data_IF_799433509251
#
_entry.id   IF_799433509251
#
_cell.length_a   1.000
_cell.length_b   1.000
_cell.length_c   1.000
_cell.angle_alpha   90.00
_cell.angle_beta   90.00
_cell.angle_gamma   90.00
#
_symmetry.space_group_name_H-M   'P 1'
#
loop_
_entity.id
_entity.type
_entity.pdbx_description
1 polymer ?
#
# COMPACT_ATOMS: atom_id res chain seq x y z
N UNK A 1 36.90 41.05 20.74
CA UNK A 1 36.23 40.35 19.67
C UNK A 1 35.96 38.79 19.71
N UNK A 2 34.73 38.29 20.14
CA UNK A 2 34.49 36.63 20.51
C UNK A 2 33.32 36.38 19.25
N UNK A 3 33.92 35.77 18.34
CA UNK A 3 33.07 35.40 17.40
C UNK A 3 32.70 33.42 17.79
N UNK A 4 30.75 33.91 17.90
CA UNK A 4 30.41 32.38 18.43
C UNK A 4 30.00 32.08 17.46
N UNK A 5 30.70 30.70 17.02
CA UNK A 5 30.59 29.63 15.96
C UNK A 5 29.21 29.09 16.09
N UNK A 6 28.26 29.35 15.58
CA UNK A 6 27.05 28.47 16.42
C UNK A 6 27.39 27.11 15.24
N UNK A 7 26.84 25.77 15.60
CA UNK A 7 27.32 24.79 14.82
C UNK A 7 25.61 24.35 14.57
N UNK A 8 24.98 24.60 13.73
CA UNK A 8 23.96 23.92 13.67
C UNK A 8 23.89 22.42 13.52
N UNK A 9 23.60 21.47 14.25
CA UNK A 9 23.74 19.64 13.75
C UNK A 9 22.81 19.44 13.36
N UNK A 10 22.37 19.63 12.10
CA UNK A 10 21.74 18.86 11.06
C UNK A 10 21.51 17.25 11.68
N UNK A 11 20.68 17.08 12.16
CA UNK A 11 20.30 15.79 12.76
C UNK A 11 19.16 15.34 11.24
N UNK A 12 19.92 14.47 10.76
CA UNK A 12 19.65 13.65 9.70
C UNK A 12 18.98 12.43 10.54
N UNK A 13 17.58 12.51 10.38
CA UNK A 13 16.72 11.14 10.78
C UNK A 13 16.91 10.38 9.76
N UNK A 14 18.16 9.39 9.70
CA UNK A 14 18.47 7.85 9.17
C UNK A 14 17.31 7.50 10.12
N UNK A 15 16.10 6.59 8.98
CA UNK A 15 15.53 5.68 9.38
C UNK A 15 16.21 4.37 9.52
N UNK A 16 16.58 3.82 10.49
CA UNK A 16 17.93 2.52 10.40
C UNK A 16 16.73 1.56 11.13
N UNK A 17 15.90 1.35 9.90
CA UNK A 17 15.41 -0.38 10.15
C UNK A 17 16.82 -1.22 10.92
N UNK A 18 16.53 -1.64 12.32
CA UNK A 18 17.70 -2.62 12.65
C UNK A 18 17.45 -3.57 12.07
N UNK A 19 18.95 -4.10 11.78
CA UNK A 19 18.54 -6.01 11.33
C UNK A 19 17.44 -6.67 12.68
N UNK A 20 16.57 -7.14 11.78
CA UNK A 20 15.39 -7.77 12.70
C UNK A 20 14.16 -7.40 12.81
N UNK A 21 13.88 -6.00 12.22
CA UNK A 21 12.48 -5.06 12.00
C UNK A 21 12.23 -5.30 10.53
N UNK A 22 11.02 -5.78 10.95
CA UNK A 22 10.14 -5.99 9.20
C UNK A 22 8.78 -5.11 9.53
N UNK A 23 8.69 -4.89 7.85
CA UNK A 23 7.68 -4.14 7.70
C UNK A 23 5.94 -4.49 7.94
N UNK A 24 6.02 -5.29 8.36
CA UNK A 24 4.91 -5.78 9.21
C UNK A 24 5.32 -5.91 10.65
N UNK A 25 5.92 -5.78 11.71
CA UNK A 25 6.32 -5.76 12.93
C UNK A 25 6.48 -3.76 12.57
N UNK A 26 6.63 -3.36 11.70
CA UNK A 26 6.54 -1.76 11.50
C UNK A 26 5.05 -1.60 11.92
N UNK A 27 4.47 -2.17 10.75
CA UNK A 27 2.33 -1.91 10.57
C UNK A 27 1.75 -2.29 11.99
N UNK A 28 1.92 -3.47 12.67
CA UNK A 28 1.51 -4.18 13.59
C UNK A 28 1.79 -2.95 14.80
N UNK A 29 3.12 -2.07 14.85
CA UNK A 29 3.22 -0.90 15.98
C UNK A 29 2.79 0.04 15.44
N UNK A 30 2.22 0.18 14.66
CA UNK A 30 2.30 1.57 13.89
C UNK A 30 0.41 2.13 14.61
N UNK A 31 0.88 3.80 14.87
CA UNK A 31 -0.17 4.22 15.92
C UNK A 31 -0.19 5.44 15.13
N UNK A 32 -1.18 5.39 14.42
CA UNK A 32 -1.24 6.89 13.46
C UNK A 32 -1.88 8.26 14.15
N UNK A 33 -1.15 9.06 13.59
CA UNK A 33 -1.48 10.67 14.41
C UNK A 33 -1.88 11.32 13.54
N UNK A 34 -2.93 12.20 13.93
CA UNK A 34 -3.91 12.65 12.62
C UNK A 34 -2.93 14.08 12.36
N UNK A 35 -2.57 14.29 11.22
CA UNK A 35 -1.82 15.31 10.66
C UNK A 35 -2.78 16.36 10.16
N UNK A 36 -2.19 17.58 10.63
CA UNK A 36 -3.23 18.83 10.35
C UNK A 36 -4.06 18.80 9.12
N UNK A 37 -3.39 18.42 7.95
CA UNK A 37 -3.84 18.24 6.71
C UNK A 37 -4.68 16.85 6.48
N UNK A 38 -4.46 16.33 7.05
CA UNK A 38 -5.92 15.02 6.83
C UNK A 38 -6.89 15.42 7.51
N UNK A 39 -8.30 15.26 6.59
CA UNK A 39 -9.03 15.69 7.20
C UNK A 39 -10.00 14.20 8.15
N UNK A 40 -10.99 14.70 9.14
CA UNK A 40 -10.92 13.64 10.03
C UNK A 40 -11.94 12.26 9.58
N UNK A 41 -11.99 12.06 8.66
CA UNK A 41 -13.45 11.24 7.49
C UNK A 41 -11.72 10.25 6.90
N UNK A 42 -10.92 11.01 6.47
CA UNK A 42 -9.69 10.32 6.34
C UNK A 42 -8.47 9.65 6.99
N UNK A 43 -8.77 10.34 8.17
CA UNK A 43 -7.75 9.95 9.50
C UNK A 43 -8.44 8.88 9.92
N UNK A 44 -9.81 8.96 10.06
CA UNK A 44 -10.95 7.99 10.92
C UNK A 44 -10.63 6.75 9.64
N UNK A 45 -11.00 6.78 8.45
CA UNK A 45 -10.68 5.58 7.71
C UNK A 45 -9.65 4.94 7.77
N UNK A 46 -8.15 6.03 7.55
CA UNK A 46 -7.33 4.86 7.72
C UNK A 46 -7.17 4.34 8.60
N UNK A 47 -6.94 4.65 10.15
CA UNK A 47 -7.09 4.16 11.36
C UNK A 47 -7.72 2.70 11.39
N UNK A 48 -9.07 2.75 10.67
CA UNK A 48 -9.87 1.79 11.04
C UNK A 48 -9.30 0.55 10.33
N UNK A 49 -8.54 0.80 8.70
CA UNK A 49 -8.17 0.08 8.03
C UNK A 49 -6.69 -0.91 8.72
N UNK A 50 -5.97 0.04 9.35
CA UNK A 50 -4.90 -0.34 10.21
C UNK A 50 -4.98 -1.34 11.23
N UNK A 51 -6.72 -0.86 12.00
CA UNK A 51 -6.64 -1.62 13.46
C UNK A 51 -7.51 -2.79 13.11
N UNK A 52 -8.24 -3.01 11.74
CA UNK A 52 -8.68 -3.90 11.31
C UNK A 52 -7.61 -4.93 10.76
N UNK A 53 -6.66 -4.31 10.15
CA UNK A 53 -5.40 -5.70 9.50
C UNK A 53 -4.69 -6.19 10.54
N UNK A 54 -4.25 -5.56 11.42
CA UNK A 54 -3.83 -5.65 12.80
C UNK A 54 -4.60 -6.86 13.68
N UNK A 55 -6.20 -6.54 13.44
CA UNK A 55 -6.90 -7.65 14.09
C UNK A 55 -7.16 -9.58 13.10
N UNK A 56 -7.23 -8.55 12.15
CA UNK A 56 -6.94 -10.14 11.08
C UNK A 56 -5.62 -11.20 11.14
N UNK A 57 -4.74 -10.53 11.11
CA UNK A 57 -2.85 -10.84 11.32
C UNK A 57 -2.97 -11.31 12.43
N UNK A 58 -4.23 -10.89 13.67
CA UNK A 58 -4.11 -11.49 14.86
C UNK A 58 -2.65 -10.88 15.73
N UNK A 59 -1.94 -10.12 15.31
CA UNK A 59 -0.88 -9.12 15.64
C UNK A 59 0.49 -10.07 15.39
N UNK A 60 0.19 -11.15 14.53
CA UNK A 60 1.34 -12.17 13.88
C UNK A 60 2.21 -11.83 12.55
N UNK A 61 3.37 -10.79 12.67
CA UNK A 61 4.20 -10.78 10.92
C UNK A 61 3.71 -11.56 9.72
N UNK A 62 3.89 -13.23 10.35
CA UNK A 62 3.89 -14.05 9.61
C UNK A 62 2.56 -14.15 9.08
N UNK A 63 1.10 -13.83 9.74
CA UNK A 63 -0.05 -13.85 9.12
C UNK A 63 -0.52 -12.95 8.38
N UNK A 64 0.84 -12.47 7.27
CA UNK A 64 0.15 -11.20 6.58
C UNK A 64 -0.25 -11.48 5.25
N UNK A 65 -1.02 -11.22 4.08
CA UNK A 65 -0.93 -11.62 3.10
C UNK A 65 -1.57 -10.63 2.04
N UNK A 66 -1.45 -10.90 0.87
CA UNK A 66 -1.61 -9.53 -0.41
C UNK A 66 -2.86 -8.99 0.04
N UNK A 67 -3.97 -9.19 1.13
CA UNK A 67 -5.16 -8.31 1.07
C UNK A 67 -4.75 -7.03 1.81
N UNK A 68 -4.00 -7.39 2.92
CA UNK A 68 -3.72 -6.49 3.92
C UNK A 68 -2.66 -5.62 3.49
N UNK A 69 -1.55 -6.40 3.06
CA UNK A 69 -0.72 -5.20 1.72
C UNK A 69 -1.04 -4.39 1.07
N UNK A 70 -2.56 -4.07 0.43
CA UNK A 70 -3.50 -4.03 -0.30
C UNK A 70 -3.80 -3.09 0.48
N UNK A 71 -4.74 -3.12 1.56
CA UNK A 71 -5.51 -2.93 2.77
C UNK A 71 -4.88 -1.65 3.58
N UNK A 72 -3.02 -1.66 3.50
CA UNK A 72 -2.15 -0.79 4.27
C UNK A 72 -1.47 0.19 2.85
N UNK A 73 -1.94 -0.24 2.07
CA UNK A 73 -1.33 1.16 1.27
C UNK A 73 -2.25 2.10 0.67
N UNK A 74 -3.68 1.37 0.88
CA UNK A 74 -4.59 2.48 1.23
C UNK A 74 -5.24 3.30 2.34
N UNK A 75 -4.98 2.66 3.45
CA UNK A 75 -4.44 3.38 4.76
C UNK A 75 -3.48 4.29 4.98
N UNK A 76 -2.36 4.24 4.35
CA UNK A 76 -1.21 5.31 3.92
C UNK A 76 -1.56 6.18 3.16
N UNK A 77 -2.06 5.98 2.11
CA UNK A 77 -2.31 7.36 1.58
C UNK A 77 -3.59 8.14 1.85
N UNK A 78 -4.55 7.16 2.73
CA UNK A 78 -5.75 8.13 3.48
C UNK A 78 -5.23 9.28 4.49
N UNK A 79 -4.56 8.44 5.34
CA UNK A 79 -3.58 9.06 6.23
C UNK A 79 -2.27 10.03 5.81
N UNK A 80 -2.05 9.75 4.27
CA UNK A 80 -1.05 10.78 3.74
C UNK A 80 0.17 10.75 4.65
N UNK A 81 0.76 9.49 4.63
CA UNK A 81 1.80 8.43 4.61
C UNK A 81 3.14 9.01 4.13
N UNK A 82 4.06 8.84 4.09
CA UNK A 82 5.50 8.90 3.11
C UNK A 82 5.22 8.27 2.03
N UNK A 83 5.69 8.66 1.03
CA UNK A 83 5.49 7.95 -0.05
C UNK A 83 6.11 6.44 -0.09
N UNK A 84 7.11 6.56 0.60
CA UNK A 84 8.12 5.01 0.76
C UNK A 84 7.38 4.57 1.21
N UNK A 85 6.70 4.81 2.69
CA UNK A 85 5.84 3.46 2.98
C UNK A 85 4.67 3.01 2.57
N UNK A 86 4.27 3.93 1.33
CA UNK A 86 3.01 3.23 0.11
C UNK A 86 3.70 2.18 -0.68
N UNK A 87 4.85 2.91 -1.04
CA UNK A 87 5.61 2.10 -2.27
C UNK A 87 5.92 0.85 -1.72
N UNK A 88 6.44 0.61 0.00
CA UNK A 88 6.56 -0.27 0.75
C UNK A 88 5.79 -1.24 0.46
N UNK A 89 5.05 -0.89 1.33
CA UNK A 89 3.09 -1.58 1.01
C UNK A 89 2.80 -2.17 -0.56
N UNK A 90 3.16 -1.62 -1.32
CA UNK A 90 2.74 -1.72 -2.49
C UNK A 90 3.71 -3.20 -2.82
N UNK A 91 4.97 -2.80 -2.69
CA UNK A 91 5.86 -3.47 -2.91
C UNK A 91 6.08 -5.06 -2.37
N UNK A 92 5.97 -4.93 -1.09
CA UNK A 92 5.42 -6.23 -0.21
C UNK A 92 4.24 -7.22 -0.69
N UNK A 93 2.96 -6.65 -1.05
CA UNK A 93 1.72 -7.14 -1.72
C UNK A 93 2.56 -7.64 -3.27
N UNK A 94 2.89 -7.14 -4.24
CA UNK A 94 3.68 -7.63 -5.06
C UNK A 94 4.66 -8.69 -5.23
N UNK A 95 5.42 -8.76 -4.00
CA UNK A 95 6.69 -10.09 -3.45
C UNK A 95 5.98 -11.10 -3.03
N UNK A 96 4.64 -10.97 -2.18
CA UNK A 96 4.26 -11.73 -1.23
C UNK A 96 3.25 -12.72 -2.59
N UNK A 97 2.41 -12.24 -3.60
CA UNK A 97 2.03 -13.16 -5.00
C UNK A 97 1.34 -11.80 -5.59
N UNK A 98 2.26 -11.71 -6.66
CA UNK A 98 1.82 -10.54 -8.14
C UNK A 98 0.47 -10.78 -8.54
N UNK A 99 0.23 -12.18 -8.97
CA UNK A 99 -1.18 -12.42 -9.50
C UNK A 99 -2.23 -11.87 -8.58
N UNK A 100 -2.14 -12.16 -7.69
CA UNK A 100 -3.44 -12.02 -6.70
C UNK A 100 -3.18 -10.65 -6.34
N UNK A 101 -1.90 -9.89 -6.06
CA UNK A 101 -2.02 -8.46 -5.90
C UNK A 101 -2.48 -7.81 -7.17
N UNK A 102 -1.93 -8.22 -8.70
CA UNK A 102 -2.82 -7.88 -10.18
C UNK A 102 -4.34 -7.85 -10.14
N UNK A 103 -4.99 -9.21 -9.22
CA UNK A 103 -6.18 -8.94 -9.35
C UNK A 103 -7.17 -8.36 -8.28
N UNK A 104 -6.66 -7.60 -7.18
CA UNK A 104 -6.74 -6.56 -6.52
C UNK A 104 -6.88 -5.18 -7.25
N UNK A 105 -5.57 -5.11 -7.81
CA UNK A 105 -5.91 -3.73 -8.60
C UNK A 105 -6.60 -3.63 -9.50
N UNK A 106 -7.50 -4.65 -9.69
CA UNK A 106 -7.93 -4.56 -11.35
C UNK A 106 -9.73 -4.33 -10.39
N UNK A 107 -9.85 -5.55 -9.71
CA UNK A 107 -11.46 -5.10 -9.02
C UNK A 107 -11.47 -4.59 -8.32
N UNK A 108 -10.59 -4.19 -7.11
CA UNK A 108 -10.81 -2.92 -6.19
C UNK A 108 -10.80 -1.56 -6.25
N UNK A 109 -9.95 -1.51 -7.73
CA UNK A 109 -9.50 -0.06 -8.43
C UNK A 109 -9.64 0.94 -7.44
N UNK A 110 -8.11 1.45 -7.27
CA UNK A 110 -7.83 2.69 -6.23
C UNK A 110 -6.86 3.56 -7.52
N UNK A 111 -7.66 4.76 -7.85
CA UNK A 111 -6.90 5.27 -8.63
C UNK A 111 -5.27 6.29 -8.42
N UNK A 112 -5.09 6.32 -6.98
CA UNK A 112 -4.22 6.40 -6.44
C UNK A 112 -2.91 5.33 -6.52
N UNK A 113 -3.60 4.35 -6.04
CA UNK A 113 -2.68 3.31 -6.26
C UNK A 113 -1.93 2.64 -7.41
N UNK A 114 -3.03 2.75 -8.18
CA UNK A 114 -3.29 2.44 -9.70
C UNK A 114 -1.74 3.81 -10.52
N UNK A 115 -2.21 4.88 -10.00
CA UNK A 115 -0.95 6.00 -10.30
C UNK A 115 0.33 5.74 -9.63
N UNK A 116 0.59 5.07 -8.34
CA UNK A 116 1.65 4.76 -8.00
C UNK A 116 2.44 3.48 -8.70
N UNK A 117 1.55 2.89 -9.31
CA UNK A 117 1.75 1.54 -9.77
C UNK A 117 2.33 1.72 -11.27
N UNK A 118 1.36 2.69 -11.90
CA UNK A 118 2.37 2.85 -12.89
C UNK A 118 3.50 3.97 -13.23
N UNK A 119 4.08 4.73 -11.95
CA UNK A 119 4.75 5.25 -12.43
C UNK A 119 6.00 5.04 -10.86
N UNK A 120 5.34 3.56 -10.68
CA UNK A 120 6.63 3.48 -9.76
C UNK A 120 6.99 1.60 -9.81
N UNK A 121 6.14 0.79 -10.50
CA UNK A 121 6.39 -0.09 -10.82
C UNK A 121 5.77 -0.69 -12.01
N UNK A 122 6.19 -0.14 -13.15
CA UNK A 122 5.82 0.05 -14.41
C UNK A 122 5.86 -1.44 -15.39
N UNK A 123 6.65 -2.55 -15.40
CA UNK A 123 7.06 -3.53 -15.65
C UNK A 123 5.80 -4.15 -15.20
N UNK A 124 5.62 -4.46 -13.37
CA UNK A 124 4.58 -4.93 -12.97
C UNK A 124 3.04 -4.69 -13.59
N UNK A 125 2.91 -3.48 -13.64
CA UNK A 125 1.59 -2.76 -13.69
C UNK A 125 1.34 -3.08 -15.58
N UNK A 126 2.57 -2.92 -16.46
CA UNK A 126 2.40 -3.28 -17.74
C UNK A 126 1.94 -4.85 -17.88
N UNK A 127 2.78 -6.18 -17.10
CA UNK A 127 2.31 -7.19 -17.28
C UNK A 127 0.60 -7.62 -16.23
N UNK A 128 0.37 -6.63 -15.72
CA UNK A 128 -0.89 -6.70 -14.74
C UNK A 128 -1.96 -6.38 -16.29
N UNK A 129 -1.65 -5.34 -16.86
CA UNK A 129 -2.79 -5.01 -17.96
C UNK A 129 -2.77 -5.91 -19.03
N UNK A 130 -1.88 -6.62 -19.13
CA UNK A 130 -1.27 -6.57 -20.20
C UNK A 130 -1.96 -7.91 -20.80
N UNK A 131 -2.99 -8.65 -20.52
CA UNK A 131 -3.68 -10.13 -19.98
C UNK A 131 -5.07 -10.02 -20.61
N UNK A 132 -5.74 -8.65 -21.04
CA UNK A 132 -7.08 -8.44 -21.67
C UNK A 132 -6.74 -9.08 -23.48
N UNK A 133 -6.03 -9.98 -23.39
CA UNK A 133 -6.52 -10.51 -25.05
C UNK A 133 -7.17 -12.13 -24.91
N UNK A 134 -8.02 -11.98 -25.49
CA UNK A 134 -8.74 -13.43 -25.81
C UNK A 134 -9.62 -13.95 -24.76
N UNK A 135 -10.53 -13.41 -23.88
CA UNK A 135 -11.53 -14.12 -23.53
C UNK A 135 -13.04 -13.35 -23.71
N UNK A 136 -13.01 -13.04 -25.16
CA UNK A 136 -14.73 -12.66 -25.87
C UNK A 136 -14.14 -12.99 -26.78
N UNK A 137 -14.58 -14.64 -27.49
CA UNK A 137 -15.30 -15.04 -28.42
C UNK A 137 -15.80 -16.42 -28.51
N UNK A 138 -16.66 -17.04 -28.52
CA UNK A 138 -18.04 -18.12 -28.08
C UNK A 138 -17.94 -18.19 -26.54
N UNK A 139 -19.39 -17.79 -26.07
CA UNK A 139 -20.50 -18.14 -27.03
C UNK A 139 -21.62 -17.64 -26.12
N UNK A 140 -22.32 -16.69 -27.69
CA UNK A 140 -23.61 -16.50 -27.44
C UNK A 140 -24.22 -16.84 -28.80
N UNK A 141 -24.36 -18.00 -28.64
CA UNK A 141 -25.29 -18.58 -29.47
C UNK A 141 -26.90 -18.79 -28.81
N UNK A 142 -27.59 -18.02 -29.66
CA UNK A 142 -29.04 -18.20 -29.33
C UNK A 142 -29.51 -19.18 -29.89
N UNK A 143 -30.72 -19.68 -28.86
CA UNK A 143 -32.04 -20.03 -29.15
C UNK A 143 -32.60 -20.05 -27.58
N UNK A 144 -33.96 -19.94 -28.52
CA UNK A 144 -35.53 -20.18 -27.71
C UNK A 144 -36.18 -19.04 -26.87
N UNK A 145 -37.29 -18.93 -26.91
CA UNK A 145 -38.30 -18.75 -27.92
C UNK A 145 -39.28 -17.84 -27.72
N UNK A 146 -40.26 -17.52 -28.43
CA UNK A 146 -41.80 -16.97 -27.87
C UNK A 146 -42.04 -18.16 -26.97
#
# INVERSE_FOLDING_TARGET
MKTIFRISIFLCFTNIFSQGYSFENFVLSYSPVQKEAVADKKFRYGKMIIENTKEDTQNNPENFNVADYWNIAIAFISLQEDKENILTAIRKGIENDADSFCNYSKSMGNSKVEMLLKANFTDFYTGCTGKETNLSSSIYDTEYCI
#
